data_IF_988939204851
#
_entry.id   IF_988939204851
#
_cell.length_a   1.000
_cell.length_b   1.000
_cell.length_c   1.000
_cell.angle_alpha   90.00
_cell.angle_beta   90.00
_cell.angle_gamma   90.00
#
_symmetry.space_group_name_H-M   'P 1'
#
loop_
_entity.id
_entity.type
_entity.pdbx_description
1 polymer ?
#
# COMPACT_ATOMS: atom_id res chain seq x y z
N UNK A 1 -22.23 -21.00 67.72
CA UNK A 1 -22.95 -20.53 67.52
C UNK A 1 -22.60 -19.50 66.19
N UNK A 2 -22.99 -19.29 65.36
CA UNK A 2 -23.19 -18.30 64.22
C UNK A 2 -21.66 -18.14 63.39
N UNK A 3 -20.90 -18.48 62.01
CA UNK A 3 -20.33 -17.99 60.97
C UNK A 3 -21.06 -16.64 60.53
N UNK A 4 -20.22 -15.92 60.27
CA UNK A 4 -20.52 -15.40 59.19
C UNK A 4 -19.37 -14.56 58.50
N UNK A 5 -19.10 -16.00 57.41
CA UNK A 5 -18.04 -15.26 56.44
C UNK A 5 -18.54 -14.18 55.74
N UNK A 6 -17.99 -12.85 55.34
CA UNK A 6 -18.30 -11.87 54.81
C UNK A 6 -17.67 -12.05 53.41
N UNK A 7 -18.69 -12.76 52.40
CA UNK A 7 -18.25 -12.82 51.06
C UNK A 7 -18.41 -11.80 50.30
N UNK A 8 -16.67 -11.28 50.03
CA UNK A 8 -16.58 -9.89 49.44
C UNK A 8 -16.70 -10.69 48.16
N UNK A 9 -18.06 -10.37 47.27
CA UNK A 9 -18.62 -10.89 45.87
C UNK A 9 -17.62 -9.37 45.08
N UNK A 10 -16.92 -9.47 44.83
CA UNK A 10 -16.24 -8.79 43.42
C UNK A 10 -16.82 -9.43 42.32
N UNK A 11 -17.96 -8.75 42.02
CA UNK A 11 -18.32 -8.81 40.56
C UNK A 11 -17.27 -8.44 39.56
N UNK A 12 -16.29 -9.30 39.19
CA UNK A 12 -15.49 -8.75 38.06
C UNK A 12 -16.58 -8.79 36.97
N UNK A 13 -17.08 -7.60 36.53
CA UNK A 13 -17.68 -6.76 34.84
C UNK A 13 -16.07 -7.71 34.18
N UNK A 14 -16.24 -8.97 33.70
CA UNK A 14 -15.44 -9.13 32.61
C UNK A 14 -16.70 -8.78 31.44
N UNK A 15 -16.58 -7.63 31.04
CA UNK A 15 -16.97 -7.09 29.91
C UNK A 15 -16.07 -8.17 28.88
N UNK A 16 -17.28 -8.88 28.18
CA UNK A 16 -16.01 -9.35 26.85
C UNK A 16 -15.96 -8.10 26.09
N UNK A 17 -14.72 -8.17 26.35
CA UNK A 17 -14.14 -6.98 25.37
C UNK A 17 -13.85 -8.05 24.12
N UNK A 18 -14.43 -7.77 22.69
CA UNK A 18 -14.20 -8.69 22.15
C UNK A 18 -12.67 -8.74 21.30
N UNK A 19 -11.99 -9.83 21.39
CA UNK A 19 -10.35 -9.53 21.33
C UNK A 19 -10.29 -9.11 20.06
N UNK A 20 -9.83 -8.01 20.12
CA UNK A 20 -8.89 -7.41 18.98
C UNK A 20 -8.13 -8.56 17.62
N UNK A 21 -8.30 -8.16 16.49
CA UNK A 21 -7.99 -8.85 15.55
C UNK A 21 -6.86 -9.02 15.48
N UNK A 22 -5.80 -9.54 15.60
CA UNK A 22 -4.24 -9.94 15.71
C UNK A 22 -4.26 -10.29 14.47
N UNK A 23 -2.62 -9.72 13.66
CA UNK A 23 -2.04 -10.39 12.71
C UNK A 23 -0.66 -11.64 13.12
N UNK A 24 -1.35 -12.45 12.23
CA UNK A 24 -0.06 -13.99 12.53
C UNK A 24 1.41 -13.44 12.47
N UNK A 25 2.51 -13.80 13.44
CA UNK A 25 3.74 -13.08 13.36
C UNK A 25 3.95 -11.91 13.82
N UNK A 26 2.68 -11.15 14.15
CA UNK A 26 2.77 -9.78 14.45
C UNK A 26 2.72 -8.64 13.22
N UNK A 27 2.84 -7.51 13.75
CA UNK A 27 2.69 -6.61 12.66
C UNK A 27 3.79 -6.22 12.00
N UNK A 28 4.63 -5.67 13.14
CA UNK A 28 6.27 -5.38 12.90
C UNK A 28 6.82 -6.16 11.77
N UNK A 29 6.82 -7.36 12.46
CA UNK A 29 7.56 -8.45 11.42
C UNK A 29 7.13 -8.78 10.13
N UNK A 30 6.01 -8.47 9.80
CA UNK A 30 5.20 -8.87 8.31
C UNK A 30 5.66 -7.37 7.66
N UNK A 31 5.46 -6.51 8.34
CA UNK A 31 6.36 -5.19 8.04
C UNK A 31 7.50 -5.51 7.27
N UNK A 32 8.84 -5.49 8.47
CA UNK A 32 10.18 -5.72 7.95
C UNK A 32 10.32 -7.15 6.69
N UNK A 33 9.45 -7.88 6.83
CA UNK A 33 9.87 -9.38 5.66
C UNK A 33 8.84 -9.17 4.10
N UNK A 34 8.04 -7.90 4.34
CA UNK A 34 7.03 -7.45 2.94
C UNK A 34 7.10 -6.88 2.68
N UNK A 35 8.03 -5.47 3.19
CA UNK A 35 7.67 -3.79 2.79
C UNK A 35 8.80 -4.31 1.60
N UNK A 36 8.50 -3.31 0.31
CA UNK A 36 8.98 -2.98 -0.88
C UNK A 36 9.47 -1.78 -0.95
N UNK A 37 10.78 -1.23 -0.22
CA UNK A 37 10.62 -0.09 -0.43
C UNK A 37 10.31 1.31 -1.55
N UNK A 38 9.09 1.79 -1.57
CA UNK A 38 9.10 2.50 -3.22
C UNK A 38 10.46 3.36 -3.17
N UNK A 39 10.60 3.02 -4.99
CA UNK A 39 11.73 4.22 -5.07
C UNK A 39 11.92 5.87 -4.44
N UNK A 40 10.77 6.18 -4.79
CA UNK A 40 10.55 7.95 -4.67
C UNK A 40 11.01 8.38 -3.84
N UNK A 41 9.99 7.27 -2.60
CA UNK A 41 10.70 7.40 -1.21
C UNK A 41 11.49 7.58 -0.84
N UNK A 42 12.27 6.36 -1.50
CA UNK A 42 14.12 5.72 -0.85
C UNK A 42 14.85 6.74 -1.24
N UNK A 43 14.80 7.36 -2.33
CA UNK A 43 15.85 8.49 -2.82
C UNK A 43 15.17 9.76 -2.46
N UNK A 44 14.02 10.05 -1.97
CA UNK A 44 14.17 11.42 -1.07
C UNK A 44 14.07 11.07 0.10
N UNK A 45 14.63 10.26 1.04
CA UNK A 45 14.27 10.27 2.18
C UNK A 45 13.07 10.46 2.63
N UNK A 46 11.85 9.69 1.98
CA UNK A 46 10.16 10.09 2.55
C UNK A 46 10.60 9.09 3.60
N UNK A 47 10.01 9.02 4.89
CA UNK A 47 10.02 8.11 5.81
C UNK A 47 8.63 8.69 6.81
N UNK A 48 8.07 8.13 7.93
CA UNK A 48 7.05 8.29 8.81
C UNK A 48 5.90 7.21 9.11
N UNK A 49 5.27 7.93 9.71
CA UNK A 49 4.24 6.74 9.89
C UNK A 49 2.77 7.06 9.14
N UNK A 50 2.24 6.32 8.53
CA UNK A 50 0.77 5.88 7.86
C UNK A 50 0.00 5.39 8.34
N UNK A 51 -1.62 6.56 8.89
CA UNK A 51 -2.36 4.84 9.19
C UNK A 51 -3.51 4.32 8.21
N UNK A 52 -3.84 3.37 8.53
CA UNK A 52 -4.26 2.76 7.68
C UNK A 52 -5.44 2.01 8.50
N UNK A 53 -6.80 2.67 7.43
CA UNK A 53 -8.07 1.98 8.20
C UNK A 53 -8.51 0.61 7.19
N UNK A 54 -8.65 -0.43 7.58
CA UNK A 54 -9.50 -1.47 7.47
C UNK A 54 -10.67 -2.23 7.65
N UNK A 55 -11.05 -3.42 7.40
CA UNK A 55 -12.30 -3.86 7.67
C UNK A 55 -11.77 -5.67 7.51
N UNK A 56 -11.77 -6.73 8.26
CA UNK A 56 -11.90 -7.85 8.17
C UNK A 56 -13.72 -8.29 8.08
N UNK A 57 -13.78 -9.70 7.46
CA UNK A 57 -14.46 -10.49 7.41
C UNK A 57 -14.00 -11.85 8.89
N UNK A 58 -15.08 -12.86 8.72
CA UNK A 58 -15.10 -13.66 9.94
C UNK A 58 -14.10 -14.45 9.63
N UNK A 59 -13.10 -14.60 8.40
CA UNK A 59 -11.71 -15.50 8.00
C UNK A 59 -10.71 -14.75 7.59
N UNK A 60 -10.79 -13.58 8.20
CA UNK A 60 -9.86 -12.46 8.58
C UNK A 60 -9.14 -12.07 7.37
N UNK A 61 -9.78 -12.16 5.97
CA UNK A 61 -9.99 -11.72 4.53
C UNK A 61 -9.99 -10.11 4.77
N UNK A 62 -9.08 -9.36 4.23
CA UNK A 62 -9.55 -7.46 4.06
C UNK A 62 -10.37 -7.56 2.95
N UNK A 63 -11.26 -7.22 3.04
CA UNK A 63 -12.40 -6.39 2.17
C UNK A 63 -12.54 -5.62 2.30
N UNK A 64 -12.17 -4.63 2.73
CA UNK A 64 -11.97 -3.10 2.33
C UNK A 64 -10.72 -2.42 3.74
N UNK A 65 -9.74 -1.46 2.95
CA UNK A 65 -9.05 -0.76 2.64
C UNK A 65 -8.61 0.68 2.50
N UNK A 66 -8.55 1.75 3.31
CA UNK A 66 -8.20 3.08 3.26
C UNK A 66 -7.17 4.21 3.92
N UNK A 67 -6.73 5.13 3.28
CA UNK A 67 -5.85 5.74 4.22
C UNK A 67 -6.77 6.60 4.87
N UNK A 68 -6.03 6.49 6.76
CA UNK A 68 -6.93 7.39 7.45
C UNK A 68 -5.57 8.73 7.62
N UNK A 69 -4.34 8.58 7.59
CA UNK A 69 -3.77 9.34 7.40
C UNK A 69 -2.59 9.18 6.38
N UNK A 70 -2.17 10.05 4.88
CA UNK A 70 -1.38 9.32 4.49
C UNK A 70 0.13 10.35 5.01
N UNK A 71 0.97 10.12 4.23
CA UNK A 71 2.44 11.04 3.93
C UNK A 71 2.14 12.15 2.51
N UNK A 72 1.36 11.50 1.71
CA UNK A 72 1.48 11.57 0.16
C UNK A 72 2.14 11.41 -0.48
N UNK A 73 2.95 10.15 -0.51
CA UNK A 73 4.16 9.66 -1.53
C UNK A 73 3.79 8.28 -2.14
N UNK A 74 4.61 7.67 -2.52
CA UNK A 74 4.33 6.48 -3.16
C UNK A 74 4.39 5.46 -1.70
N UNK A 75 4.68 5.56 -0.21
CA UNK A 75 4.36 4.75 0.49
C UNK A 75 3.47 5.04 0.97
N UNK A 76 2.41 5.75 1.02
CA UNK A 76 0.78 6.03 1.02
C UNK A 76 0.44 4.42 0.51
N UNK A 77 0.71 3.92 -1.31
CA UNK A 77 0.18 2.96 -1.73
C UNK A 77 0.87 2.01 -1.49
N UNK A 78 1.76 1.86 -0.83
CA UNK A 78 2.73 0.38 0.02
C UNK A 78 2.09 0.05 1.31
N UNK A 79 1.42 1.11 2.00
CA UNK A 79 0.76 0.95 3.59
C UNK A 79 -0.50 -0.01 2.93
N UNK A 80 -1.13 0.47 2.02
CA UNK A 80 -2.48 -0.56 1.52
C UNK A 80 -1.87 -1.55 1.34
N UNK A 81 -0.59 -1.49 0.24
CA UNK A 81 -0.91 -2.95 -0.61
C UNK A 81 -0.52 -4.06 0.91
N UNK A 82 0.66 -3.63 1.91
CA UNK A 82 0.74 -4.41 2.95
C UNK A 82 -0.56 -4.44 3.31
N UNK A 83 -1.44 -3.96 3.85
CA UNK A 83 -2.78 -4.18 4.26
C UNK A 83 -3.23 -5.10 3.30
N UNK A 84 -3.23 -5.20 1.90
CA UNK A 84 -4.57 -6.17 1.35
C UNK A 84 -3.40 -7.37 1.31
N UNK A 85 -1.82 -7.30 1.07
CA UNK A 85 -0.94 -9.05 0.71
C UNK A 85 -0.93 -9.40 2.63
N UNK A 86 -1.83 -8.88 3.95
CA UNK A 86 -2.25 -9.70 4.69
C UNK A 86 -3.37 -10.44 4.84
N UNK A 87 -4.14 -9.94 4.22
CA UNK A 87 -5.60 -10.80 3.83
C UNK A 87 -5.56 -12.26 4.40
N UNK A 88 -6.18 -12.69 4.86
CA UNK A 88 -6.16 -13.73 4.99
C UNK A 88 -5.32 -14.24 6.55
N UNK A 89 -4.70 -13.99 7.17
CA UNK A 89 -3.22 -13.85 8.41
C UNK A 89 -3.66 -13.01 9.53
N UNK A 90 -5.46 -12.82 9.37
CA UNK A 90 -5.44 -12.26 10.22
C UNK A 90 -6.25 -12.85 11.70
N UNK A 91 -5.61 -13.15 12.67
CA UNK A 91 -6.82 -14.17 13.86
C UNK A 91 -8.35 -13.34 14.36
N UNK A 92 -9.45 -13.36 13.86
CA UNK A 92 -10.81 -12.72 13.92
C UNK A 92 -10.82 -13.37 15.42
N UNK A 93 -11.64 -12.50 16.12
CA UNK A 93 -12.51 -13.32 17.27
C UNK A 93 -14.27 -14.06 16.58
N UNK A 94 -14.40 -14.92 16.80
CA UNK A 94 -16.03 -15.71 17.02
C UNK A 94 -17.28 -14.54 16.39
N UNK A 95 -16.77 -13.32 17.65
CA UNK A 95 -17.75 -12.22 18.11
C UNK A 95 -17.26 -11.25 16.77
N UNK A 96 -16.40 -11.10 16.27
CA UNK A 96 -16.11 -9.65 15.95
C UNK A 96 -16.90 -9.37 14.60
N UNK A 97 -16.81 -7.90 14.58
CA UNK A 97 -18.12 -6.86 14.04
C UNK A 97 -16.91 -7.06 13.08
N UNK A 98 -17.66 -7.49 11.75
CA UNK A 98 -16.82 -7.26 10.55
C UNK A 98 -17.18 -5.77 10.20
N UNK A 99 -18.44 -4.97 10.90
CA UNK A 99 -18.19 -3.57 10.17
C UNK A 99 -17.45 -2.81 10.62
N UNK A 100 -16.43 -3.21 12.02
CA UNK A 100 -15.45 -2.07 12.80
C UNK A 100 -14.42 -1.95 11.83
N UNK A 101 -14.18 -0.10 11.92
CA UNK A 101 -12.86 -0.08 11.32
C UNK A 101 -11.32 -0.20 12.23
N UNK A 102 -10.81 -0.78 11.52
CA UNK A 102 -9.26 -1.35 12.44
C UNK A 102 -8.40 -0.45 12.06
N UNK A 103 -8.05 0.31 12.92
CA UNK A 103 -7.04 1.16 12.53
C UNK A 103 -5.87 1.32 12.95
N UNK A 104 -4.39 0.83 11.82
CA UNK A 104 -3.19 0.77 12.47
C UNK A 104 -2.06 1.49 11.90
N UNK A 105 -1.24 2.27 12.51
CA UNK A 105 -0.41 3.53 12.75
C UNK A 105 0.61 2.28 11.89
N UNK A 106 1.51 2.63 10.84
CA UNK A 106 2.46 1.91 9.65
C UNK A 106 3.71 2.34 10.01
N UNK A 107 4.65 2.49 10.58
CA UNK A 107 6.05 3.37 10.47
C UNK A 107 7.05 2.65 9.80
N UNK A 108 7.17 3.40 8.53
CA UNK A 108 8.06 3.03 7.70
C UNK A 108 9.86 4.19 7.76
N UNK A 109 10.83 3.44 8.02
CA UNK A 109 11.87 3.92 8.14
C UNK A 109 13.04 3.35 6.84
N UNK A 110 13.87 4.19 6.83
CA UNK A 110 14.87 3.99 5.98
C UNK A 110 16.36 3.59 7.17
N UNK A 111 17.29 2.64 6.79
CA UNK A 111 18.17 2.30 6.81
C UNK A 111 19.33 2.69 6.12
N UNK A 112 20.59 3.33 6.27
CA UNK A 112 21.44 2.87 5.87
C UNK A 112 21.53 3.79 3.83
N UNK A 113 20.78 4.45 4.10
CA UNK A 113 20.28 5.36 2.89
C UNK A 113 21.01 6.86 3.24
N UNK A 114 21.93 7.21 3.59
CA UNK A 114 22.04 8.47 3.87
C UNK A 114 21.18 9.40 4.55
N UNK A 115 20.77 9.47 5.07
CA UNK A 115 19.67 10.06 5.29
C UNK A 115 19.34 10.90 6.83
N UNK A 116 20.73 10.80 7.33
CA UNK A 116 20.23 11.36 8.53
C UNK A 116 20.57 12.63 8.77
N UNK A 117 21.18 13.13 7.47
CA UNK A 117 21.37 14.93 7.33
C UNK A 117 20.46 15.28 6.34
N UNK A 118 19.28 14.74 5.87
CA UNK A 118 18.63 15.22 4.80
C UNK A 118 17.54 16.45 5.64
N UNK A 119 17.95 17.36 4.59
CA UNK A 119 16.88 19.08 5.00
C UNK A 119 15.38 18.69 4.80
N UNK A 120 14.91 18.62 6.18
CA UNK A 120 13.27 18.72 6.18
C UNK A 120 12.34 19.33 5.46
N UNK A 121 12.53 20.58 4.88
CA UNK A 121 11.87 21.42 3.67
C UNK A 121 12.36 20.76 2.05
N UNK A 122 13.23 20.25 2.25
CA UNK A 122 13.92 19.28 0.87
C UNK A 122 12.89 18.03 0.48
N UNK A 123 12.59 16.97 2.41
CA UNK A 123 11.34 16.25 2.06
C UNK A 123 10.63 16.71 1.90
N UNK A 124 9.43 17.56 2.57
CA UNK A 124 8.18 18.35 2.31
C UNK A 124 8.18 18.82 0.85
N UNK A 125 9.28 19.21 0.14
CA UNK A 125 9.29 19.04 -1.49
C UNK A 125 9.45 18.28 -2.32
N UNK A 126 9.91 17.03 -2.15
CA UNK A 126 9.60 16.20 -2.99
C UNK A 126 8.60 15.36 -2.77
N UNK A 127 7.89 15.49 -1.14
CA UNK A 127 6.17 15.20 -1.07
C UNK A 127 5.20 16.26 -2.10
N UNK A 128 5.50 17.08 -2.19
CA UNK A 128 4.85 18.12 -3.07
C UNK A 128 5.09 17.89 -4.41
N UNK A 129 6.18 17.91 -4.87
CA UNK A 129 6.20 17.55 -6.11
C UNK A 129 6.01 15.93 -6.51
N UNK A 130 6.15 14.79 -5.71
CA UNK A 130 5.42 13.59 -6.03
C UNK A 130 3.96 13.44 -6.32
N UNK A 131 3.24 14.70 -5.51
CA UNK A 131 1.76 14.83 -5.76
C UNK A 131 1.69 14.79 -6.91
N UNK A 132 2.10 16.18 -7.61
CA UNK A 132 1.85 16.88 -8.62
C UNK A 132 2.54 15.98 -9.83
N UNK A 133 3.09 15.11 -9.76
CA UNK A 133 3.57 14.33 -10.89
C UNK A 133 2.48 13.24 -10.76
N UNK A 134 2.24 12.75 -9.66
CA UNK A 134 0.58 11.54 -9.85
C UNK A 134 -0.26 12.24 -10.40
N UNK A 135 -0.26 13.25 -10.16
CA UNK A 135 -1.68 13.79 -11.05
C UNK A 135 -1.72 13.65 -12.67
N UNK A 136 -0.29 14.45 -13.04
CA UNK A 136 0.06 14.13 -14.16
C UNK A 136 -0.01 12.84 -14.82
N UNK A 137 0.88 11.95 -14.64
CA UNK A 137 0.98 10.39 -14.27
C UNK A 137 -0.15 9.72 -14.89
N UNK A 138 -1.51 10.52 -13.77
CA UNK A 138 -3.01 9.90 -14.08
C UNK A 138 -3.56 10.03 -15.25
N UNK A 139 -2.94 10.98 -15.87
CA UNK A 139 -3.84 11.82 -17.26
C UNK A 139 -2.71 10.77 -18.18
N UNK A 140 -1.63 10.15 -18.13
CA UNK A 140 -1.46 9.19 -18.83
C UNK A 140 -2.25 7.97 -18.82
N UNK A 141 -1.84 7.67 -17.94
CA UNK A 141 -2.92 6.15 -17.40
C UNK A 141 -4.22 6.40 -18.20
N UNK A 142 -4.83 7.14 -17.96
CA UNK A 142 -6.37 7.15 -18.40
C UNK A 142 -6.21 7.08 -20.44
N UNK A 143 -5.47 8.18 -20.94
CA UNK A 143 -5.41 7.98 -22.25
C UNK A 143 -5.04 6.85 -22.79
N UNK A 144 -3.93 5.51 -22.35
CA UNK A 144 -3.80 4.86 -22.45
C UNK A 144 -4.81 3.28 -22.20
N UNK A 145 -5.39 3.58 -20.96
CA UNK A 145 -6.59 2.54 -20.63
C UNK A 145 -8.10 3.03 -22.02
N UNK A 146 -7.88 4.26 -22.20
CA UNK A 146 -8.83 4.69 -22.86
C UNK A 146 -8.78 4.27 -24.10
N UNK A 147 -7.05 4.31 -24.14
CA UNK A 147 -7.08 3.70 -26.18
C UNK A 147 -6.84 2.02 -26.41
N UNK A 148 -6.80 1.56 -25.22
CA UNK A 148 -7.05 -0.11 -25.17
C UNK A 148 -8.56 -0.25 -25.53
N UNK A 149 -9.82 0.57 -25.11
CA UNK A 149 -10.86 0.94 -25.22
C UNK A 149 -11.39 1.43 -26.13
N UNK A 150 -10.88 1.84 -26.90
CA UNK A 150 -11.18 2.27 -28.08
C UNK A 150 -11.77 3.58 -27.79
N UNK A 151 -11.77 4.43 -26.55
CA UNK A 151 -12.32 5.78 -26.20
C UNK A 151 -11.54 6.84 -25.76
N UNK A 152 -10.69 6.98 -26.75
CA UNK A 152 -9.51 8.00 -26.92
C UNK A 152 -9.73 9.26 -27.89
N UNK A 153 -8.82 10.03 -28.28
CA UNK A 153 -8.24 11.27 -29.00
C UNK A 153 -7.06 10.87 -29.84
N UNK A 154 -6.80 10.52 -30.95
CA UNK A 154 -5.62 9.98 -31.11
C UNK A 154 -4.50 11.55 -31.34
N UNK A 155 -5.19 12.71 -31.50
CA UNK A 155 -4.98 13.91 -31.53
C UNK A 155 -3.80 14.01 -30.28
N UNK A 156 -4.39 13.60 -29.27
CA UNK A 156 -4.01 13.79 -27.82
C UNK A 156 -2.67 12.98 -27.68
N UNK A 157 -2.54 12.17 -28.18
CA UNK A 157 -1.21 11.40 -27.95
C UNK A 157 0.65 12.23 -27.98
N UNK A 158 0.65 12.73 -29.17
CA UNK A 158 1.61 13.83 -29.28
C UNK A 158 1.94 14.50 -27.64
N UNK A 159 0.35 14.96 -27.10
CA UNK A 159 0.79 15.90 -25.34
C UNK A 159 0.72 14.92 -24.51
N UNK A 160 0.64 13.47 -24.99
CA UNK A 160 0.63 12.34 -23.93
C UNK A 160 2.32 11.97 -23.78
N UNK A 161 2.83 12.54 -25.10
CA UNK A 161 3.91 11.43 -25.47
C UNK A 161 5.15 12.31 -24.50
N UNK A 162 4.90 14.08 -24.93
CA UNK A 162 5.49 14.91 -24.62
C UNK A 162 5.56 15.27 -22.97
N UNK A 163 4.67 14.57 -22.52
CA UNK A 163 3.70 14.80 -20.93
C UNK A 163 5.26 13.69 -20.22
N UNK A 164 5.18 12.56 -21.02
CA UNK A 164 6.07 11.50 -20.79
C UNK A 164 7.47 11.50 -20.66
N UNK A 165 8.01 12.72 -21.54
CA UNK A 165 9.01 13.22 -21.37
C UNK A 165 9.26 13.94 -20.30
N UNK A 166 8.66 14.95 -20.11
CA UNK A 166 8.83 15.52 -18.70
C UNK A 166 8.21 15.36 -17.72
N UNK A 167 8.03 14.44 -17.51
CA UNK A 167 8.21 13.22 -16.42
C UNK A 167 9.22 12.65 -16.02
N UNK A 168 9.78 12.07 -16.91
CA UNK A 168 11.51 11.39 -17.44
C UNK A 168 10.62 9.90 -16.78
N UNK A 169 9.73 9.82 -17.62
CA UNK A 169 8.78 8.24 -17.56
C UNK A 169 9.90 7.39 -19.20
N UNK A 170 10.75 7.21 -18.63
CA UNK A 170 11.78 6.37 -19.62
C UNK A 170 11.62 4.97 -19.36
N UNK A 171 12.51 3.99 -20.29
CA UNK A 171 12.38 2.73 -20.21
C UNK A 171 13.02 2.52 -19.01
N UNK A 172 14.00 3.05 -18.53
CA UNK A 172 14.72 2.86 -17.04
C UNK A 172 14.05 2.84 -15.73
N UNK A 173 13.28 3.99 -15.79
CA UNK A 173 11.81 3.89 -14.84
C UNK A 173 10.69 2.82 -14.55
N UNK A 174 10.75 2.76 -16.33
CA UNK A 174 9.47 1.42 -16.61
C UNK A 174 10.19 -0.21 -16.11
N UNK A 175 11.35 0.11 -16.67
CA UNK A 175 12.44 -1.78 -15.88
C UNK A 175 11.95 -1.66 -14.28
N UNK A 176 12.36 -0.03 -13.48
CA UNK A 176 12.23 0.07 -12.34
C UNK A 176 10.61 -0.59 -11.88
N UNK A 177 9.39 -0.72 -11.51
CA UNK A 177 8.46 -1.14 -12.10
C UNK A 177 8.17 -2.17 -12.29
N UNK A 178 8.68 -2.72 -13.34
CA UNK A 178 8.87 -4.34 -13.95
C UNK A 178 9.69 -4.93 -12.06
N UNK A 179 10.49 -4.28 -12.41
CA UNK A 179 11.65 -5.26 -10.88
C UNK A 179 10.84 -5.21 -10.03
N UNK A 180 10.09 -3.80 -9.32
CA UNK A 180 9.34 -3.78 -7.82
C UNK A 180 8.26 -5.35 -8.30
N UNK A 181 7.63 -5.25 -9.40
CA UNK A 181 6.53 -6.80 -9.38
C UNK A 181 6.91 -7.73 -9.70
N UNK A 182 8.37 -7.79 -10.01
CA UNK A 182 8.70 -9.11 -9.97
C UNK A 182 9.32 -9.52 -8.71
N UNK A 183 9.54 -8.32 -7.52
CA UNK A 183 10.10 -9.18 -6.25
C UNK A 183 8.43 -8.58 -5.38
N UNK A 184 7.39 -8.64 -6.00
CA UNK A 184 6.45 -8.95 -5.35
C UNK A 184 6.01 -10.05 -5.50
N UNK A 185 6.13 -10.68 -7.17
CA UNK A 185 6.21 -12.13 -7.24
C UNK A 185 7.03 -12.95 -6.47
N UNK A 186 8.03 -12.92 -5.90
CA UNK A 186 8.76 -13.44 -5.10
C UNK A 186 8.42 -13.68 -3.77
N UNK A 187 7.27 -12.88 -3.29
CA UNK A 187 6.78 -12.90 -1.66
C UNK A 187 5.21 -13.14 -1.89
N UNK A 188 4.90 -13.72 -3.11
CA UNK A 188 3.53 -14.54 -3.28
C UNK A 188 2.34 -12.94 -3.54
N UNK A 189 2.95 -11.87 -3.94
CA UNK A 189 1.97 -10.91 -4.03
C UNK A 189 1.53 -10.49 -5.30
N UNK A 190 0.54 -11.16 -5.74
CA UNK A 190 0.68 -11.52 -7.20
C UNK A 190 -0.43 -10.45 -7.61
N UNK A 191 -1.26 -9.62 -6.54
CA UNK A 191 -1.81 -8.82 -6.63
C UNK A 191 -1.34 -7.55 -7.18
N UNK A 192 -0.34 -7.01 -6.19
CA UNK A 192 0.89 -6.05 -5.92
C UNK A 192 1.51 -5.91 -6.92
N UNK A 193 2.11 -7.10 -7.62
CA UNK A 193 2.92 -7.73 -8.78
C UNK A 193 1.55 -7.38 -10.24
N UNK A 194 0.61 -7.58 -10.54
CA UNK A 194 -0.45 -7.02 -11.43
C UNK A 194 -0.11 -5.29 -11.45
N UNK A 195 -0.37 -5.10 -10.18
CA UNK A 195 -0.88 -3.45 -10.14
C UNK A 195 0.25 -2.98 -10.82
N UNK A 196 1.35 -2.75 -10.75
CA UNK A 196 2.96 -2.87 -10.98
C UNK A 196 2.76 -2.77 -12.45
N UNK A 197 2.70 -4.43 -13.44
CA UNK A 197 2.83 -4.62 -14.78
C UNK A 197 1.35 -4.11 -15.66
N UNK A 198 0.37 -3.48 -14.81
CA UNK A 198 -0.75 -2.75 -15.24
C UNK A 198 -0.27 -1.72 -15.68
N UNK A 199 0.60 -0.82 -14.72
CA UNK A 199 1.24 0.29 -14.82
C UNK A 199 2.25 0.69 -15.80
N UNK A 200 2.75 -0.28 -15.96
CA UNK A 200 3.99 0.18 -17.09
C UNK A 200 2.68 -0.29 -18.58
N UNK A 201 2.04 -0.99 -18.63
CA UNK A 201 1.22 -1.21 -19.87
C UNK A 201 0.29 0.11 -20.11
N UNK A 202 -0.08 0.43 -19.23
CA UNK A 202 -0.89 2.17 -19.35
C UNK A 202 -0.14 3.11 -19.15
N UNK A 203 1.25 2.77 -19.16
CA UNK A 203 2.60 4.28 -19.41
C UNK A 203 2.39 3.77 -21.40
N UNK A 204 1.68 3.39 -22.02
CA UNK A 204 1.81 2.92 -23.51
C UNK A 204 3.16 1.74 -23.66
N UNK A 205 3.86 1.06 -22.59
CA UNK A 205 4.75 0.36 -22.64
C UNK A 205 4.10 -0.99 -23.37
N UNK A 206 4.74 -1.45 -24.25
CA UNK A 206 4.33 -3.62 -23.96
C UNK A 206 5.37 -4.54 -23.14
N UNK A 207 6.37 -3.67 -22.92
CA UNK A 207 7.66 -4.34 -22.15
C UNK A 207 6.57 -5.08 -20.62
N UNK A 208 6.09 -5.03 -19.92
CA UNK A 208 5.24 -5.98 -19.17
C UNK A 208 3.98 -7.01 -19.70
N UNK A 209 3.91 -7.06 -21.04
CA UNK A 209 3.14 -8.03 -21.40
C UNK A 209 2.87 -9.33 -21.47
N UNK A 210 4.32 -10.00 -21.34
CA UNK A 210 4.62 -11.16 -21.03
C UNK A 210 4.30 -11.39 -19.62
N UNK A 211 5.07 -10.32 -18.96
CA UNK A 211 4.53 -10.94 -17.45
C UNK A 211 3.33 -10.61 -16.67
N UNK A 212 2.25 -9.73 -17.61
CA UNK A 212 0.78 -10.05 -16.98
C UNK A 212 -0.02 -11.27 -17.81
N UNK A 213 0.45 -11.61 -18.97
CA UNK A 213 0.12 -12.82 -19.55
C UNK A 213 0.31 -14.11 -18.63
N UNK A 214 1.54 -13.86 -18.11
CA UNK A 214 2.31 -15.12 -17.16
C UNK A 214 1.14 -15.27 -15.40
N UNK A 215 1.23 -13.78 -15.35
CA UNK A 215 0.89 -13.78 -13.70
C UNK A 215 -0.32 -13.37 -13.84
N UNK A 216 -1.05 -12.44 -14.55
CA UNK A 216 -2.08 -11.62 -14.35
C UNK A 216 -3.10 -11.98 -14.91
N UNK A 217 -3.42 -13.45 -15.58
CA UNK A 217 -4.46 -13.74 -16.27
C UNK A 217 -4.69 -14.86 -14.88
#
# INVERSE_FOLDING_TARGET
MINIITAFLLLLSMGLKAQEPQLEGGLSEFMKNNTIYPSYSAQNCIQGTINVGFKLNAKGEVYYATLTKGIGSDLDDEALRLIKLSSGKWKVSINHDTLALILIPMRFTLKGYGCENRDKNSIAMAIRAYKAEKELTNVILNFYRGKEKGKYNAEDEPKILKLKVELEIDDDYLQGKINAGLKKIKQGDKQGACDDFNFVKYMGSDKADALLSKYCN
#
